data_IF_793572717745
#
_entry.id   IF_793572717745
#
_cell.length_a   1.000
_cell.length_b   1.000
_cell.length_c   1.000
_cell.angle_alpha   90.00
_cell.angle_beta   90.00
_cell.angle_gamma   90.00
#
_symmetry.space_group_name_H-M   'P 1'
#
loop_
_entity.id
_entity.type
_entity.pdbx_description
1 polymer ?
#
# COMPACT_ATOMS: atom_id res chain seq x y z
N UNK A 1 -31.11 6.19 -11.89
CA UNK A 1 -29.59 6.30 -12.30
C UNK A 1 -28.64 5.17 -11.44
N UNK A 2 -28.55 4.06 -12.24
CA UNK A 2 -27.35 2.82 -12.01
C UNK A 2 -26.08 3.60 -11.38
N UNK A 3 -25.98 2.76 -9.96
CA UNK A 3 -24.38 3.21 -9.84
C UNK A 3 -23.42 2.93 -10.38
N UNK A 4 -23.69 1.38 -11.16
CA UNK A 4 -23.29 0.81 -11.87
C UNK A 4 -21.61 1.09 -12.77
N UNK A 5 -22.21 2.15 -13.75
CA UNK A 5 -21.20 2.44 -14.35
C UNK A 5 -20.38 3.54 -14.08
N UNK A 6 -20.41 4.14 -12.78
CA UNK A 6 -18.78 4.80 -12.52
C UNK A 6 -18.11 3.55 -12.61
N UNK A 7 -16.85 3.94 -13.08
CA UNK A 7 -15.62 4.06 -13.43
C UNK A 7 -14.79 4.15 -12.48
N UNK A 8 -14.76 3.44 -11.47
CA UNK A 8 -13.92 3.31 -10.13
C UNK A 8 -12.50 3.12 -10.49
N UNK A 9 -11.78 3.91 -10.84
CA UNK A 9 -10.33 3.99 -11.23
C UNK A 9 -9.78 3.96 -10.05
N UNK A 10 -8.83 3.18 -9.50
CA UNK A 10 -8.07 3.26 -8.32
C UNK A 10 -7.24 4.13 -8.12
N UNK A 11 -8.00 4.99 -6.77
CA UNK A 11 -6.88 6.41 -6.60
C UNK A 11 -6.07 6.15 -5.96
N UNK A 12 -4.89 5.81 -6.46
CA UNK A 12 -3.41 5.85 -6.14
C UNK A 12 -2.96 7.52 -5.88
N UNK A 13 -2.07 7.13 -4.44
CA UNK A 13 -1.72 8.88 -4.21
C UNK A 13 -0.22 9.06 -3.87
N UNK A 14 0.18 9.74 -4.91
CA UNK A 14 1.84 10.40 -4.52
C UNK A 14 1.69 11.71 -3.79
N UNK A 15 2.89 11.05 -2.94
CA UNK A 15 2.98 11.88 -1.63
C UNK A 15 4.83 12.99 -2.16
N UNK A 16 4.62 13.97 -2.32
CA UNK A 16 5.39 14.80 -2.41
C UNK A 16 5.87 15.45 -1.58
N UNK A 17 7.43 15.21 -0.79
CA UNK A 17 7.62 16.53 0.20
C UNK A 17 9.08 16.48 0.59
N UNK A 18 9.79 17.12 0.81
CA UNK A 18 11.10 17.18 1.52
C UNK A 18 11.62 15.80 2.48
N UNK A 19 12.40 14.97 2.62
CA UNK A 19 13.16 14.38 4.23
C UNK A 19 12.33 14.71 5.07
N UNK A 20 11.70 13.99 5.78
CA UNK A 20 11.42 14.32 7.56
C UNK A 20 10.46 14.76 7.41
N UNK A 21 9.76 15.35 5.97
CA UNK A 21 8.18 16.18 6.30
C UNK A 21 7.13 15.17 6.71
N UNK A 22 7.21 13.51 7.26
CA UNK A 22 6.31 12.89 7.46
C UNK A 22 5.35 12.18 6.33
N UNK A 23 5.84 11.95 5.67
CA UNK A 23 5.41 11.09 4.68
C UNK A 23 4.82 9.57 5.13
N UNK A 24 5.66 8.88 5.98
CA UNK A 24 5.60 7.43 6.25
C UNK A 24 4.59 7.85 7.48
N UNK A 25 4.57 9.00 8.39
CA UNK A 25 3.89 8.88 9.58
C UNK A 25 2.44 9.34 8.83
N UNK A 26 2.15 10.35 7.91
CA UNK A 26 1.05 10.47 7.38
C UNK A 26 -0.09 9.17 6.74
N UNK A 27 1.05 8.15 5.88
CA UNK A 27 0.53 6.90 5.59
C UNK A 27 0.32 6.22 6.62
N UNK A 28 0.82 5.76 7.66
CA UNK A 28 1.15 5.23 8.50
C UNK A 28 -0.43 5.54 10.04
N UNK A 29 -0.60 6.73 9.76
CA UNK A 29 -1.73 7.32 10.53
C UNK A 29 -2.90 7.16 9.78
N UNK A 30 -3.30 7.68 8.51
CA UNK A 30 -4.41 7.33 8.10
C UNK A 30 -4.75 5.42 7.79
N UNK A 31 -3.80 4.93 7.66
CA UNK A 31 -4.30 3.28 7.96
C UNK A 31 -4.45 2.77 9.45
N UNK A 32 -3.60 3.50 10.52
CA UNK A 32 -4.61 3.34 12.34
C UNK A 32 -5.65 3.93 11.92
N UNK A 33 -6.15 4.76 11.78
CA UNK A 33 -7.17 5.47 12.01
C UNK A 33 -8.55 5.08 10.80
N UNK A 34 -7.99 4.35 10.20
CA UNK A 34 -9.30 3.65 9.21
C UNK A 34 -9.30 2.04 9.64
N UNK A 35 -8.49 1.48 10.10
CA UNK A 35 -8.71 0.19 11.15
C UNK A 35 -8.01 -0.68 9.76
N UNK A 36 -7.28 -0.41 8.49
CA UNK A 36 -6.76 -1.26 7.66
C UNK A 36 -5.63 -2.03 8.18
N UNK A 37 -5.10 -2.96 7.20
CA UNK A 37 -3.81 -3.30 6.93
C UNK A 37 -2.85 -2.31 6.15
N UNK A 38 -1.35 -2.40 6.88
CA UNK A 38 -0.49 -1.75 6.04
C UNK A 38 1.04 -2.61 5.87
N UNK A 39 1.18 -1.84 4.61
CA UNK A 39 2.63 -2.81 4.45
C UNK A 39 3.39 -1.38 3.75
N UNK A 40 4.53 -1.99 4.49
CA UNK A 40 5.93 -0.55 3.66
C UNK A 40 7.04 -1.10 2.82
N UNK A 41 7.06 -0.51 1.93
CA UNK A 41 8.23 -1.37 1.08
C UNK A 41 9.43 -0.14 0.63
N UNK A 42 10.41 -0.42 0.11
CA UNK A 42 11.02 0.73 -0.22
C UNK A 42 11.63 0.14 -1.68
N UNK A 43 10.81 1.19 -1.98
CA UNK A 43 10.84 1.49 -3.91
C UNK A 43 12.50 1.14 -4.41
N UNK A 44 13.26 1.71 -3.86
CA UNK A 44 14.59 1.63 -4.06
C UNK A 44 15.02 0.07 -4.08
N UNK A 45 14.63 -0.33 -3.57
CA UNK A 45 14.86 -2.43 -3.80
C UNK A 45 14.26 -2.97 -4.83
N UNK A 46 13.05 -2.05 -5.67
CA UNK A 46 12.53 -2.81 -6.93
C UNK A 46 13.45 -2.36 -7.82
N UNK A 47 14.05 -3.41 -8.05
CA UNK A 47 14.76 -3.07 -9.70
C UNK A 47 14.26 -3.97 -10.84
N UNK A 48 13.96 -3.29 -12.41
CA UNK A 48 14.04 -4.25 -13.56
C UNK A 48 14.31 -5.20 -13.71
N UNK A 49 15.25 -6.08 -13.09
CA UNK A 49 15.78 -6.87 -13.39
C UNK A 49 15.06 -8.26 -12.34
N UNK A 50 14.44 -8.55 -11.89
CA UNK A 50 13.37 -8.84 -11.09
C UNK A 50 14.37 -10.17 -9.97
N UNK A 51 15.46 -10.13 -9.75
CA UNK A 51 16.13 -11.17 -9.18
C UNK A 51 17.08 -10.18 -8.04
N UNK A 52 17.09 -8.80 -7.39
CA UNK A 52 17.74 -8.75 -6.27
C UNK A 52 16.80 -8.02 -5.78
N UNK A 53 16.02 -8.21 -4.79
CA UNK A 53 15.43 -7.21 -3.66
C UNK A 53 13.65 -7.69 -3.55
N UNK A 54 13.14 -7.17 -2.36
CA UNK A 54 11.63 -7.70 -2.38
C UNK A 54 10.80 -7.83 -3.57
N UNK A 55 10.60 -8.90 -4.28
CA UNK A 55 9.48 -9.39 -4.93
C UNK A 55 8.24 -8.54 -4.86
N UNK A 56 7.58 -8.37 -5.14
CA UNK A 56 6.20 -7.62 -5.74
C UNK A 56 5.56 -8.25 -4.73
N UNK A 57 5.61 -10.03 -4.97
CA UNK A 57 4.86 -10.73 -4.36
C UNK A 57 4.63 -11.22 -2.93
N UNK A 58 6.04 -10.45 -2.19
CA UNK A 58 6.21 -10.38 -0.89
C UNK A 58 5.62 -9.41 -0.38
N UNK A 59 5.80 -8.07 -1.10
CA UNK A 59 4.84 -6.87 -0.37
C UNK A 59 3.06 -7.40 -0.14
N UNK A 60 2.62 -8.05 -1.07
CA UNK A 60 0.87 -8.43 -0.92
C UNK A 60 1.02 -9.79 0.23
N UNK A 61 2.11 -11.06 0.40
CA UNK A 61 2.45 -11.39 1.53
C UNK A 61 2.03 -10.68 2.38
N UNK A 62 3.13 -9.68 2.75
CA UNK A 62 3.15 -8.85 3.78
C UNK A 62 1.91 -7.91 4.75
N UNK A 63 1.22 -7.42 3.30
CA UNK A 63 -0.37 -7.14 3.64
C UNK A 63 -1.15 -7.76 4.21
N UNK A 64 -1.19 -9.51 3.54
CA UNK A 64 -2.62 -10.38 4.23
C UNK A 64 -1.44 -11.08 5.64
N UNK A 65 -0.24 -10.77 5.24
CA UNK A 65 0.14 -11.01 7.00
C UNK A 65 -0.64 -10.23 8.10
N UNK A 66 -0.86 -8.63 7.48
CA UNK A 66 -0.86 -7.86 8.54
C UNK A 66 -2.53 -7.92 8.20
N UNK A 67 -3.40 -8.79 7.41
CA UNK A 67 -4.69 -8.85 7.23
C UNK A 67 -4.98 -10.05 8.30
N UNK A 68 -4.05 -10.80 9.15
CA UNK A 68 -4.12 -12.23 9.50
C UNK A 68 -4.92 -12.86 8.45
N UNK A 69 -4.14 -12.62 7.33
CA UNK A 69 -4.46 -13.55 6.21
C UNK A 69 -5.91 -14.18 5.57
N UNK A 70 -7.10 -12.85 6.08
CA UNK A 70 -8.43 -12.23 5.53
C UNK A 70 -7.96 -11.59 4.34
N UNK A 71 -8.40 -12.06 3.11
CA UNK A 71 -8.45 -11.75 2.10
C UNK A 71 -9.06 -10.49 1.63
N UNK A 72 -10.65 -10.06 2.65
CA UNK A 72 -11.58 -9.28 1.82
C UNK A 72 -11.31 -8.13 3.06
N UNK A 73 -10.10 -8.08 4.52
CA UNK A 73 -9.36 -7.16 4.71
C UNK A 73 -8.16 -6.53 4.08
N UNK A 74 -7.78 -7.67 3.33
CA UNK A 74 -5.90 -7.51 2.66
C UNK A 74 -6.70 -6.46 1.65
N UNK A 75 -7.49 -6.96 1.12
CA UNK A 75 -8.10 -5.86 -0.43
C UNK A 75 -8.63 -5.02 -0.01
N UNK A 76 -9.01 -4.09 1.58
CA UNK A 76 -9.05 -2.65 1.69
C UNK A 76 -7.71 -2.36 2.29
N UNK A 77 -6.58 -2.53 2.47
CA UNK A 77 -5.12 -2.76 2.75
C UNK A 77 -4.63 -1.51 2.17
N UNK A 78 -3.73 -0.55 2.83
CA UNK A 78 -2.80 0.53 2.29
C UNK A 78 -1.60 -0.23 2.11
N UNK A 79 -0.79 -0.03 1.07
CA UNK A 79 0.40 0.02 0.69
C UNK A 79 1.55 1.10 0.62
N UNK A 80 2.44 1.48 1.12
CA UNK A 80 3.17 2.74 1.26
C UNK A 80 4.28 2.23 0.51
N UNK A 81 4.72 2.85 -0.63
CA UNK A 81 5.95 2.97 -1.38
C UNK A 81 6.58 3.72 -0.67
N UNK A 82 7.79 3.73 -0.21
CA UNK A 82 8.67 4.72 0.33
C UNK A 82 10.05 4.93 -0.89
#
# INVERSE_FOLDING_TARGET
MDLNDVEIQKSNVLLIGPTGSGKTLLAQTMARILDVPFAIVDATTLNEAGYVGEDVENIILKLLQNADYDVQRAERGIIYLD
#
